data_IF_136972657801
#
_entry.id   IF_136972657801
#
_cell.length_a   1.000
_cell.length_b   1.000
_cell.length_c   1.000
_cell.angle_alpha   90.00
_cell.angle_beta   90.00
_cell.angle_gamma   90.00
#
_symmetry.space_group_name_H-M   'P 1'
#
loop_
_entity.id
_entity.type
_entity.pdbx_description
1 polymer ?
#
# COMPACT_ATOMS: atom_id res chain seq x y z
N UNK A 1 20.90 1.71 6.15
CA UNK A 1 20.46 2.55 4.79
C UNK A 1 19.19 3.29 5.80
N UNK A 2 19.00 4.13 5.47
CA UNK A 2 17.83 4.40 5.43
C UNK A 2 16.74 4.80 4.05
N UNK A 3 15.72 4.26 4.10
CA UNK A 3 14.88 4.49 2.78
C UNK A 3 14.17 5.03 2.79
N UNK A 4 14.52 6.27 1.77
CA UNK A 4 14.06 7.47 1.49
C UNK A 4 12.78 6.99 0.23
N UNK A 5 11.53 7.68 0.51
CA UNK A 5 10.81 7.08 -0.15
C UNK A 5 10.68 8.29 -1.29
N UNK A 6 11.26 9.11 -1.90
CA UNK A 6 11.33 10.09 -3.06
C UNK A 6 12.77 9.52 -3.64
N UNK A 7 13.88 8.90 -3.34
CA UNK A 7 15.22 8.33 -3.82
C UNK A 7 14.84 7.52 -4.39
N UNK A 8 15.35 7.26 -5.69
CA UNK A 8 16.22 6.67 -6.76
C UNK A 8 16.88 5.15 -6.00
N UNK A 9 17.61 5.49 -5.05
CA UNK A 9 18.42 4.43 -4.48
C UNK A 9 18.31 3.27 -3.96
N UNK A 10 18.78 2.55 -3.60
CA UNK A 10 18.14 1.04 -3.51
C UNK A 10 18.97 -0.11 -2.25
N UNK A 11 18.26 -0.67 -1.50
CA UNK A 11 19.04 -2.04 -1.28
C UNK A 11 17.97 -2.86 -1.73
N UNK A 12 18.60 -4.20 -2.05
CA UNK A 12 18.32 -5.41 -2.92
C UNK A 12 18.02 -6.61 -1.37
N UNK A 13 18.26 -6.15 -0.48
CA UNK A 13 18.54 -7.00 0.99
C UNK A 13 16.97 -6.74 1.35
N UNK A 14 15.82 -7.45 0.56
CA UNK A 14 14.71 -7.79 1.26
C UNK A 14 14.67 -8.40 3.15
N UNK A 15 15.32 -9.33 2.64
CA UNK A 15 15.33 -10.28 4.44
C UNK A 15 15.65 -9.43 5.18
N UNK A 16 17.14 -8.61 5.23
CA UNK A 16 17.09 -7.05 5.86
C UNK A 16 16.32 -6.15 6.45
N UNK A 17 15.39 -5.85 5.27
CA UNK A 17 14.22 -4.53 5.26
C UNK A 17 13.33 -5.55 5.71
N UNK A 18 12.62 -6.86 5.94
CA UNK A 18 11.78 -7.56 6.35
C UNK A 18 12.36 -7.35 8.03
N UNK A 19 12.95 -7.87 8.60
CA UNK A 19 13.63 -7.85 9.45
C UNK A 19 13.63 -6.57 10.29
N UNK A 20 14.33 -5.21 10.06
CA UNK A 20 14.88 -3.85 10.41
C UNK A 20 13.69 -3.37 10.67
N UNK A 21 12.53 -3.69 9.14
CA UNK A 21 10.85 -3.06 9.25
C UNK A 21 9.59 -3.45 10.45
N UNK A 22 9.98 -5.02 10.70
CA UNK A 22 9.27 -5.57 11.67
C UNK A 22 8.04 -5.88 10.63
N UNK A 23 8.53 -6.66 9.20
CA UNK A 23 7.57 -6.90 8.71
C UNK A 23 7.24 -8.43 8.77
N UNK A 24 6.26 -8.53 8.75
CA UNK A 24 5.63 -10.45 8.23
C UNK A 24 6.02 -10.40 7.00
N UNK A 25 6.05 -12.03 6.38
CA UNK A 25 6.73 -12.55 5.02
C UNK A 25 4.94 -12.83 4.63
N UNK A 26 4.89 -12.47 3.46
CA UNK A 26 3.29 -13.48 2.78
C UNK A 26 3.73 -14.95 2.66
N UNK A 27 5.05 -15.67 2.75
CA UNK A 27 4.79 -17.09 2.60
C UNK A 27 4.41 -17.47 3.75
N UNK A 28 3.60 -18.34 3.57
CA UNK A 28 2.75 -19.32 4.61
C UNK A 28 0.72 -18.92 4.53
N UNK A 29 0.49 -17.78 4.05
CA UNK A 29 -0.60 -17.13 3.95
C UNK A 29 -1.09 -18.12 3.16
N UNK A 30 -2.34 -17.87 2.96
CA UNK A 30 -3.12 -18.50 2.72
C UNK A 30 -4.07 -17.91 1.88
N UNK A 31 -3.85 -17.82 0.50
CA UNK A 31 -4.18 -16.46 -0.22
C UNK A 31 -5.05 -17.28 -1.77
N UNK A 32 -6.13 -16.72 -1.72
CA UNK A 32 -7.05 -17.19 -2.63
C UNK A 32 -6.45 -16.95 -4.57
N UNK A 33 -6.44 -17.85 -4.85
CA UNK A 33 -6.00 -17.34 -6.55
C UNK A 33 -4.41 -16.70 -6.62
N UNK A 34 -3.84 -16.93 -6.07
CA UNK A 34 -2.52 -15.63 -5.93
C UNK A 34 -2.28 -15.60 -7.60
N UNK A 35 -1.66 -14.44 -7.83
CA UNK A 35 -1.19 -14.12 -8.90
C UNK A 35 0.48 -14.75 -9.08
N UNK A 36 0.49 -14.22 -10.25
CA UNK A 36 2.53 -15.03 -10.73
C UNK A 36 3.14 -13.44 -9.59
N UNK A 37 3.08 -12.45 -8.86
CA UNK A 37 3.40 -11.57 -8.50
C UNK A 37 3.61 -12.33 -6.76
N UNK A 38 2.60 -12.95 -6.23
CA UNK A 38 2.05 -14.03 -5.43
C UNK A 38 3.23 -15.29 -5.31
N UNK A 39 3.14 -16.02 -6.35
CA UNK A 39 3.83 -17.39 -6.46
C UNK A 39 5.24 -16.92 -7.03
N UNK A 40 5.67 -16.31 -6.87
CA UNK A 40 7.00 -15.89 -7.15
C UNK A 40 7.81 -15.45 -6.17
N UNK A 41 6.96 -15.09 -5.05
CA UNK A 41 7.36 -13.51 -4.00
C UNK A 41 7.92 -12.46 -4.22
N UNK A 42 7.26 -12.01 -5.20
CA UNK A 42 7.71 -10.36 -5.67
C UNK A 42 6.79 -9.67 -5.14
N UNK A 43 5.59 -10.31 -4.49
CA UNK A 43 5.04 -9.55 -3.38
C UNK A 43 5.80 -10.38 -1.68
N UNK A 44 6.59 -10.15 -1.09
CA UNK A 44 7.14 -10.47 -0.37
C UNK A 44 6.73 -10.68 1.15
N UNK A 45 6.21 -9.29 1.55
CA UNK A 45 6.01 -9.10 2.82
C UNK A 45 4.63 -8.35 2.79
N UNK A 46 4.10 -8.43 4.15
CA UNK A 46 3.04 -7.66 4.64
C UNK A 46 2.77 -6.85 5.98
N UNK A 47 2.51 -6.15 6.55
CA UNK A 47 1.88 -5.90 7.79
C UNK A 47 -0.13 -5.83 8.23
N UNK A 48 0.25 -6.75 8.93
CA UNK A 48 -1.19 -7.03 9.70
C UNK A 48 -2.58 -7.08 8.46
N UNK A 49 -2.10 -8.19 7.54
CA UNK A 49 -3.08 -8.29 6.47
C UNK A 49 -3.97 -8.96 6.64
N UNK A 50 -4.17 -9.96 7.72
CA UNK A 50 -4.53 -11.10 8.31
C UNK A 50 -6.31 -10.12 8.10
N UNK A 51 -6.16 -8.93 8.75
CA UNK A 51 -7.90 -8.83 9.01
C UNK A 51 -8.21 -8.54 7.74
N UNK A 52 -7.44 -8.26 6.77
CA UNK A 52 -7.87 -7.94 5.29
C UNK A 52 -9.20 -9.69 4.85
N UNK A 53 -7.97 -10.51 4.92
CA UNK A 53 -7.98 -11.67 4.17
C UNK A 53 -9.31 -12.13 5.32
N UNK A 54 -9.14 -12.09 6.79
CA UNK A 54 -10.71 -12.78 7.04
C UNK A 54 -11.37 -12.09 6.73
N UNK A 55 -11.65 -10.57 6.63
CA UNK A 55 -13.40 -9.45 5.83
C UNK A 55 -13.01 -10.58 4.48
N UNK A 56 -12.51 -10.64 3.98
CA UNK A 56 -12.33 -11.22 2.46
C UNK A 56 -13.33 -12.40 2.52
N UNK A 57 -12.70 -13.82 3.32
CA UNK A 57 -13.08 -15.09 4.04
C UNK A 57 -14.45 -14.73 4.29
N UNK A 58 -14.57 -14.04 4.74
CA UNK A 58 -16.48 -13.84 5.75
C UNK A 58 -17.39 -13.44 4.85
N UNK A 59 -16.98 -12.72 3.63
CA UNK A 59 -17.86 -11.52 2.39
C UNK A 59 -18.43 -10.23 3.44
N UNK A 60 -16.94 -10.03 4.11
CA UNK A 60 -17.58 -8.82 4.81
C UNK A 60 -16.58 -7.62 4.03
N UNK A 61 -16.96 -5.88 4.43
CA UNK A 61 -16.41 -4.96 3.30
C UNK A 61 -14.86 -4.72 3.71
N UNK A 62 -14.06 -4.43 2.88
CA UNK A 62 -12.95 -4.39 3.01
C UNK A 62 -12.17 -3.32 2.03
N UNK A 63 -11.40 -2.00 2.30
CA UNK A 63 -10.43 -1.38 1.66
C UNK A 63 -9.43 -1.72 0.27
N UNK A 64 -9.34 -1.43 -0.72
CA UNK A 64 -8.11 -1.14 -1.28
C UNK A 64 -7.48 0.02 -1.41
N UNK A 65 -6.54 0.78 -1.22
CA UNK A 65 -5.96 1.91 -1.77
C UNK A 65 -4.36 1.57 -2.03
N UNK A 66 -4.26 2.78 -3.20
CA UNK A 66 -3.13 2.89 -3.40
C UNK A 66 -3.44 4.39 -4.50
N UNK A 67 -2.23 4.95 -4.21
CA UNK A 67 -2.27 6.27 -5.27
C UNK A 67 -0.78 6.47 -6.21
N UNK A 68 -1.18 7.46 -7.15
CA UNK A 68 -0.50 8.45 -8.14
C UNK A 68 0.36 9.70 -8.21
N UNK A 69 1.38 9.57 -8.15
CA UNK A 69 1.83 11.31 -8.33
C UNK A 69 2.02 11.08 -9.83
N UNK A 70 1.03 12.39 -10.30
CA UNK A 70 1.45 12.52 -11.69
C UNK A 70 2.42 13.62 -12.22
N UNK A 71 3.40 13.00 -12.17
CA UNK A 71 4.93 13.55 -13.12
C UNK A 71 5.51 12.98 -14.11
N UNK A 72 4.40 12.37 -14.53
CA UNK A 72 5.34 11.44 -15.87
C UNK A 72 4.36 10.73 -16.52
N UNK A 73 4.69 9.37 -17.65
CA UNK A 73 4.22 8.58 -18.11
C UNK A 73 4.02 7.09 -17.56
N UNK A 74 3.01 6.17 -17.33
CA UNK A 74 3.09 5.25 -16.21
C UNK A 74 3.67 4.09 -17.38
N UNK A 75 4.59 3.29 -16.15
CA UNK A 75 5.76 2.45 -16.63
C UNK A 75 5.06 0.85 -16.26
N UNK A 76 6.10 0.07 -16.83
CA UNK A 76 5.82 -1.35 -16.12
C UNK A 76 5.49 -1.32 -14.64
N UNK A 77 6.51 -0.65 -14.19
CA UNK A 77 6.97 -0.87 -12.56
C UNK A 77 5.24 -0.28 -11.99
N UNK A 78 4.76 0.89 -12.63
CA UNK A 78 3.28 1.06 -11.60
C UNK A 78 2.07 -0.11 -12.13
N UNK A 79 2.51 -0.73 -13.23
CA UNK A 79 1.83 -2.22 -13.96
C UNK A 79 1.32 -2.92 -12.49
N UNK A 80 2.49 -3.60 -11.85
CA UNK A 80 3.18 -4.48 -10.29
C UNK A 80 1.79 -3.53 -9.34
N UNK A 81 1.72 -2.55 -9.25
CA UNK A 81 1.05 -2.43 -8.14
C UNK A 81 -0.82 -2.35 -8.53
N UNK A 82 -0.78 -2.37 -10.02
CA UNK A 82 -2.91 -2.36 -10.02
C UNK A 82 -2.66 -4.18 -10.40
N UNK A 83 -1.77 -4.41 -10.78
CA UNK A 83 -2.36 -6.08 -10.68
C UNK A 83 -2.52 -6.57 -9.12
N UNK A 84 -1.57 -6.11 -8.24
CA UNK A 84 -2.13 -6.19 -6.47
C UNK A 84 -3.35 -5.86 -6.30
N UNK A 85 -3.85 -4.52 -6.75
CA UNK A 85 -5.23 -3.77 -6.32
C UNK A 85 -5.92 -4.59 -7.45
N UNK A 86 -5.83 -4.97 -8.54
CA UNK A 86 -6.96 -5.87 -9.31
C UNK A 86 -7.06 -7.11 -8.93
N UNK A 87 -6.27 -7.79 -8.01
CA UNK A 87 -6.60 -9.04 -7.23
C UNK A 87 -7.47 -8.85 -6.33
N UNK A 88 -6.91 -7.67 -5.48
CA UNK A 88 -7.68 -7.47 -4.39
C UNK A 88 -9.07 -7.41 -4.37
N UNK A 89 -9.55 -6.77 -5.69
CA UNK A 89 -10.61 -6.32 -6.37
C UNK A 89 -11.86 -7.56 -6.60
N UNK A 90 -10.81 -7.94 -7.45
CA UNK A 90 -11.53 -9.66 -8.11
C UNK A 90 -11.96 -10.43 -6.38
N UNK A 91 -11.39 -10.15 -5.50
CA UNK A 91 -11.77 -10.90 -4.49
C UNK A 91 -12.35 -9.94 -3.38
N UNK A 92 -13.05 -8.81 -3.89
CA UNK A 92 -14.35 -8.10 -3.29
C UNK A 92 -13.75 -7.17 -2.15
N UNK A 93 -12.62 -6.74 -2.76
CA UNK A 93 -12.03 -5.08 -1.95
C UNK A 93 -12.64 -4.06 -2.87
N UNK A 94 -13.17 -2.90 -2.52
CA UNK A 94 -13.94 -1.29 -2.99
C UNK A 94 -12.35 -0.53 -3.23
N UNK A 95 -12.18 -0.65 -4.27
CA UNK A 95 -10.66 0.31 -4.75
C UNK A 95 -10.87 1.83 -4.70
N UNK A 96 -10.19 2.58 -3.87
CA UNK A 96 -10.01 3.59 -3.86
C UNK A 96 -8.60 4.36 -4.50
N UNK A 97 -8.67 5.25 -5.51
CA UNK A 97 -7.09 5.73 -6.14
C UNK A 97 -7.65 7.27 -5.83
N UNK A 98 -5.84 7.11 -4.49
CA UNK A 98 -5.85 8.67 -4.67
C UNK A 98 -4.79 9.49 -5.95
N UNK A 99 -5.41 10.41 -6.76
CA UNK A 99 -4.20 11.39 -7.39
C UNK A 99 -3.84 11.90 -6.62
N UNK A 100 -1.82 12.00 -6.50
CA UNK A 100 -0.89 12.86 -5.38
C UNK A 100 -0.62 14.32 -5.96
N UNK A 101 -1.85 14.84 -6.63
CA UNK A 101 -2.12 16.37 -7.30
C UNK A 101 -1.14 17.41 -6.56
N UNK A 102 -1.07 17.49 -5.55
CA UNK A 102 -1.14 18.08 -4.14
C UNK A 102 0.58 18.14 -3.93
N UNK A 103 0.56 16.55 -3.55
CA UNK A 103 1.77 16.33 -3.45
C UNK A 103 3.05 16.68 -4.67
N UNK A 104 2.53 16.27 -5.50
CA UNK A 104 3.18 16.06 -7.07
C UNK A 104 3.80 18.18 -7.37
N UNK A 105 2.85 18.45 -7.11
CA UNK A 105 2.92 20.33 -6.68
C UNK A 105 3.83 20.15 -5.78
N UNK A 106 4.09 20.04 -4.80
CA UNK A 106 4.91 20.15 -3.37
C UNK A 106 6.05 19.86 -3.79
N UNK A 107 6.20 18.94 -4.03
CA UNK A 107 7.86 17.56 -4.50
C UNK A 107 8.12 18.02 -6.01
N UNK A 108 7.52 18.54 -6.59
CA UNK A 108 8.10 18.32 -8.40
C UNK A 108 7.90 19.40 -8.89
N UNK A 109 7.10 20.80 -8.10
CA UNK A 109 6.45 21.85 -9.02
C UNK A 109 5.33 21.68 -10.45
N UNK A 110 4.70 20.27 -10.25
CA UNK A 110 3.48 20.63 -11.38
C UNK A 110 2.67 20.75 -11.16
N UNK A 111 2.15 21.70 -11.93
CA UNK A 111 0.95 22.52 -11.32
C UNK A 111 -0.36 21.59 -11.53
N UNK A 112 -1.66 22.27 -10.79
CA UNK A 112 -2.51 21.46 -10.94
C UNK A 112 -3.52 20.78 -12.24
N UNK A 113 -3.47 21.73 -13.09
CA UNK A 113 -4.31 21.44 -14.22
C UNK A 113 -3.36 20.29 -15.09
N UNK A 114 -2.30 20.73 -15.14
CA UNK A 114 -1.59 19.40 -15.76
C UNK A 114 -1.34 18.51 -15.13
N UNK A 115 -0.83 18.26 -13.72
CA UNK A 115 -1.52 16.64 -12.98
C UNK A 115 -2.28 16.24 -13.40
N UNK A 116 -3.71 17.27 -13.53
CA UNK A 116 -5.16 16.38 -13.50
C UNK A 116 -5.24 16.15 -14.85
N UNK A 117 -4.08 16.70 -16.21
CA UNK A 117 -4.08 16.13 -17.76
C UNK A 117 -2.85 14.62 -17.51
N UNK A 118 -2.07 14.37 -17.07
CA UNK A 118 -1.11 13.80 -16.66
C UNK A 118 -1.74 12.23 -16.49
N UNK A 119 -2.73 12.86 -15.39
CA UNK A 119 -3.40 11.59 -14.55
C UNK A 119 -4.41 10.89 -15.45
N UNK A 120 -5.49 11.74 -15.78
CA UNK A 120 -6.14 11.32 -17.38
C UNK A 120 -5.60 10.44 -18.11
N UNK A 121 -4.69 11.09 -18.32
CA UNK A 121 -3.96 10.73 -19.96
C UNK A 121 -3.18 9.57 -19.99
N UNK A 122 -2.02 9.78 -18.55
CA UNK A 122 -0.84 8.72 -18.96
C UNK A 122 -1.20 7.43 -17.80
N UNK A 123 -2.02 7.84 -17.11
CA UNK A 123 -2.65 6.77 -15.73
C UNK A 123 -3.94 5.95 -16.03
N UNK A 124 -4.70 6.86 -15.58
CA UNK A 124 -6.30 5.97 -15.57
C UNK A 124 -6.71 5.77 -16.54
N UNK A 125 -6.07 6.39 -17.54
CA UNK A 125 -6.63 5.22 -19.33
C UNK A 125 -5.70 4.32 -19.26
N UNK A 126 -5.28 3.78 -19.00
CA UNK A 126 -4.43 2.70 -18.15
C UNK A 126 -5.33 1.40 -17.31
N UNK A 127 -6.23 2.28 -16.58
CA UNK A 127 -6.61 1.04 -15.12
C UNK A 127 -7.56 0.36 -15.56
N UNK A 128 -8.36 0.45 -16.79
CA UNK A 128 -9.11 -0.64 -17.50
C UNK A 128 -8.78 -1.35 -18.56
N UNK A 129 -7.39 -0.90 -18.82
CA UNK A 129 -6.93 -1.99 -19.77
C UNK A 129 -6.33 -3.06 -18.99
N UNK A 130 -5.56 -2.58 -18.19
CA UNK A 130 -5.09 -3.11 -16.80
C UNK A 130 -6.21 -4.09 -15.79
N UNK A 131 -7.34 -4.31 -16.36
CA UNK A 131 -8.02 -5.15 -15.40
C UNK A 131 -8.94 -4.45 -14.52
N UNK A 132 -8.91 -3.29 -14.16
CA UNK A 132 -9.76 -3.24 -12.87
C UNK A 132 -11.01 -2.27 -13.35
N UNK A 133 -12.10 -3.11 -12.56
CA UNK A 133 -13.39 -2.71 -12.59
C UNK A 133 -13.50 -1.45 -12.90
N UNK A 134 -14.17 -0.55 -13.47
CA UNK A 134 -14.53 0.92 -13.26
C UNK A 134 -15.62 1.22 -12.42
N UNK A 135 -16.34 0.46 -11.96
CA UNK A 135 -17.51 0.97 -11.49
C UNK A 135 -17.76 0.13 -9.90
N UNK A 136 -16.46 -0.33 -9.63
CA UNK A 136 -15.81 -0.70 -8.30
C UNK A 136 -14.75 0.06 -8.25
N UNK A 137 -14.32 1.24 -8.87
CA UNK A 137 -13.08 1.74 -8.92
C UNK A 137 -13.72 3.33 -8.42
N UNK A 138 -12.87 4.04 -7.41
CA UNK A 138 -13.04 5.56 -7.26
C UNK A 138 -11.60 6.23 -7.01
N UNK A 139 -11.71 7.01 -7.90
CA UNK A 139 -10.74 7.92 -8.19
C UNK A 139 -11.23 9.25 -8.22
N UNK A 140 -9.89 10.07 -7.46
CA UNK A 140 -10.03 11.12 -6.83
C UNK A 140 -8.77 12.01 -7.12
N UNK A 141 -8.61 13.46 -6.86
CA UNK A 141 -7.75 14.19 -6.38
C UNK A 141 -7.74 14.53 -5.10
N UNK A 142 -6.15 14.38 -5.18
CA UNK A 142 -5.98 15.24 -3.58
C UNK A 142 -6.55 16.61 -3.41
N UNK A 143 -6.58 17.72 -4.69
CA UNK A 143 -7.13 19.15 -4.41
C UNK A 143 -8.23 19.03 -4.58
N UNK A 144 -9.04 17.83 -4.78
CA UNK A 144 -10.64 18.04 -5.02
C UNK A 144 -11.24 17.75 -3.23
N UNK A 145 -10.69 16.90 -2.49
CA UNK A 145 -10.98 15.93 -1.40
C UNK A 145 -11.07 16.56 -0.12
N UNK A 146 -11.77 17.60 0.16
CA UNK A 146 -11.64 18.08 1.35
C UNK A 146 -11.46 17.50 2.59
N UNK A 147 -11.90 16.21 3.01
CA UNK A 147 -11.82 15.53 4.14
C UNK A 147 -10.20 14.82 4.02
N UNK A 148 -9.58 14.30 3.04
CA UNK A 148 -8.51 14.50 3.47
C UNK A 148 -7.63 15.52 3.51
N UNK A 149 -7.43 16.63 2.84
CA UNK A 149 -6.88 18.10 3.71
C UNK A 149 -7.40 17.94 5.39
N UNK A 150 -8.37 17.69 5.71
CA UNK A 150 -8.91 18.02 6.95
C UNK A 150 -8.76 16.77 7.76
N UNK A 151 -8.74 15.58 7.49
CA UNK A 151 -8.06 14.43 8.41
C UNK A 151 -6.47 14.38 8.46
N UNK A 152 -5.71 15.39 7.27
CA UNK A 152 -3.91 15.57 7.35
C UNK A 152 -4.04 16.38 8.54
N UNK A 153 -4.87 17.10 8.38
CA UNK A 153 -4.81 18.54 9.48
C UNK A 153 -4.79 18.14 10.85
N UNK A 154 -6.06 17.46 11.71
CA UNK A 154 -6.39 17.08 12.15
C UNK A 154 -5.28 15.90 12.90
N UNK A 155 -4.63 14.99 12.08
CA UNK A 155 -3.77 13.93 12.46
C UNK A 155 -2.13 14.55 12.83
N UNK A 156 -2.18 15.57 12.31
CA UNK A 156 -1.26 16.62 12.95
C UNK A 156 -0.85 17.26 13.78
N UNK A 157 -1.89 17.00 14.82
CA UNK A 157 -1.70 17.20 16.34
C UNK A 157 -1.01 16.02 17.03
N UNK A 158 -1.12 14.97 16.17
CA UNK A 158 -0.42 13.71 17.02
C UNK A 158 1.32 13.18 16.97
N UNK A 159 1.78 14.41 16.10
CA UNK A 159 3.48 14.34 15.57
C UNK A 159 3.85 15.89 15.57
N UNK A 160 4.70 15.86 15.13
CA UNK A 160 5.82 17.20 15.98
C UNK A 160 6.66 17.46 14.29
N UNK A 161 7.63 18.30 14.38
CA UNK A 161 8.58 18.51 13.03
C UNK A 161 9.72 17.57 13.55
N UNK A 162 10.28 17.20 14.72
CA UNK A 162 11.40 16.35 15.05
C UNK A 162 10.98 14.67 14.58
N UNK A 163 10.10 13.92 14.98
CA UNK A 163 9.49 13.38 14.21
C UNK A 163 9.20 13.15 12.67
N UNK A 164 9.42 14.24 11.91
CA UNK A 164 9.20 14.07 10.51
C UNK A 164 10.51 14.28 10.03
N UNK A 165 11.40 14.94 11.00
CA UNK A 165 12.98 14.93 10.41
C UNK A 165 13.94 13.50 10.39
N UNK A 166 13.32 12.88 11.63
CA UNK A 166 13.69 12.06 11.63
C UNK A 166 13.23 10.62 10.97
N UNK A 167 12.26 10.91 9.95
CA UNK A 167 11.35 9.82 9.02
C UNK A 167 11.44 10.07 7.55
N UNK A 168 11.76 11.36 7.24
CA UNK A 168 12.32 12.15 5.89
C UNK A 168 12.95 12.99 5.79
N UNK A 169 13.90 12.97 6.91
CA UNK A 169 15.43 14.07 6.55
C UNK A 169 15.51 15.25 6.47
N UNK A 170 13.79 15.72 6.86
CA UNK A 170 13.50 16.88 6.82
C UNK A 170 14.61 17.83 7.35
N UNK A 171 14.78 19.51 6.88
CA UNK A 171 15.42 20.61 7.25
C UNK A 171 14.54 21.91 7.11
N UNK A 172 15.57 22.49 7.81
CA UNK A 172 14.86 23.87 8.27
C UNK A 172 14.89 24.50 6.71
N UNK A 173 15.34 24.60 5.65
CA UNK A 173 14.80 24.76 4.05
C UNK A 173 14.01 24.12 3.66
N UNK A 174 13.19 22.69 4.26
CA UNK A 174 12.19 22.26 3.30
C UNK A 174 11.22 22.82 3.47
N UNK A 175 10.25 22.73 1.96
CA UNK A 175 9.04 23.86 2.17
C UNK A 175 8.00 23.41 2.71
N UNK A 176 6.79 24.28 3.33
CA UNK A 176 5.55 23.73 3.90
C UNK A 176 4.85 22.86 3.40
N UNK A 177 4.84 23.16 2.12
CA UNK A 177 3.94 22.01 1.37
C UNK A 177 4.63 20.99 1.29
N UNK A 178 5.74 20.70 1.39
CA UNK A 178 6.43 18.91 1.82
C UNK A 178 6.41 18.70 2.85
N UNK A 179 6.55 19.47 3.57
CA UNK A 179 6.32 19.02 4.93
C UNK A 179 5.02 18.79 5.23
N UNK A 180 3.72 19.44 4.61
CA UNK A 180 2.64 18.85 5.07
C UNK A 180 2.00 17.58 4.05
N UNK A 181 2.63 17.08 2.98
CA UNK A 181 2.48 15.55 2.06
C UNK A 181 2.46 14.55 2.46
N UNK A 182 2.95 14.01 3.99
CA UNK A 182 3.13 12.96 4.54
C UNK A 182 1.56 12.74 5.19
N UNK A 183 1.10 13.96 6.11
CA UNK A 183 -0.12 14.24 6.83
C UNK A 183 -1.02 14.29 5.72
N UNK A 184 -1.14 14.76 4.36
CA UNK A 184 -2.39 14.46 3.11
C UNK A 184 -2.38 13.18 2.85
N UNK A 185 -1.18 12.96 2.77
CA UNK A 185 -1.01 11.16 2.38
C UNK A 185 -1.91 10.04 3.62
N UNK A 186 -1.13 10.46 4.58
CA UNK A 186 -2.33 9.34 6.11
C UNK A 186 -3.33 10.12 5.79
N UNK A 187 -4.23 11.37 5.55
CA UNK A 187 -5.23 11.96 5.30
C UNK A 187 -6.06 10.49 4.38
N UNK A 188 -5.03 10.46 3.01
CA UNK A 188 -5.46 9.74 2.02
C UNK A 188 -5.75 8.14 2.53
N UNK A 189 -4.83 7.64 2.98
CA UNK A 189 -4.57 6.10 3.48
C UNK A 189 -5.96 5.80 4.26
N UNK A 190 -6.48 7.02 5.54
CA UNK A 190 -7.32 6.83 6.34
C UNK A 190 -8.98 7.23 5.77
N UNK A 191 -8.73 8.28 4.78
CA UNK A 191 -10.49 8.38 4.59
C UNK A 191 -11.70 7.58 4.43
N UNK A 192 -11.17 6.46 3.49
CA UNK A 192 -12.16 5.29 2.86
C UNK A 192 -12.77 4.58 4.47
N UNK A 193 -12.47 4.79 5.48
CA UNK A 193 -12.92 4.32 6.74
C UNK A 193 -13.95 5.82 7.41
N UNK A 194 -14.07 6.43 6.86
CA UNK A 194 -15.16 7.22 7.26
C UNK A 194 -16.68 6.91 6.36
N UNK A 195 -17.53 7.23 7.06
CA UNK A 195 -18.88 7.08 6.88
C UNK A 195 -19.39 7.22 5.67
N UNK A 196 -18.89 8.73 5.05
CA UNK A 196 -19.30 9.01 3.77
C UNK A 196 -18.45 8.69 2.69
N UNK A 197 -17.40 7.60 2.85
CA UNK A 197 -16.41 6.92 2.10
C UNK A 197 -16.33 5.22 2.05
N UNK A 198 -17.43 4.63 3.26
CA UNK A 198 -17.12 3.06 3.09
C UNK A 198 -18.00 3.03 4.37
N UNK A 199 -17.25 3.79 5.52
CA UNK A 199 -17.30 3.12 6.95
C UNK A 199 -16.07 2.23 7.69
N UNK A 200 -16.36 1.93 8.64
CA UNK A 200 -15.42 1.64 9.55
C UNK A 200 -14.97 0.37 8.91
N UNK A 201 -13.88 -0.06 8.47
CA UNK A 201 -13.44 -1.62 7.62
C UNK A 201 -11.68 -1.41 7.68
N UNK A 202 -11.39 -2.47 6.94
CA UNK A 202 -9.95 -2.81 6.95
C UNK A 202 -9.50 -2.35 6.03
N UNK A 203 -9.01 -1.61 5.88
CA UNK A 203 -8.14 -0.83 4.29
C UNK A 203 -6.22 -1.28 4.26
N UNK A 204 -6.20 -2.17 2.89
CA UNK A 204 -5.06 -2.39 2.33
C UNK A 204 -4.59 -1.33 1.42
N UNK A 205 -3.15 -1.33 1.96
CA UNK A 205 -2.53 -0.75 0.48
C UNK A 205 -1.26 -1.16 0.32
N UNK A 206 -1.40 -2.16 -1.29
CA UNK A 206 -0.21 -2.47 -1.74
C UNK A 206 0.67 -1.36 -2.25
N UNK A 207 1.74 -1.62 -1.98
CA UNK A 207 2.94 -0.34 -2.34
C UNK A 207 4.29 -1.20 -2.86
N UNK A 208 5.07 -0.08 -3.03
CA UNK A 208 6.66 -0.58 -3.11
C UNK A 208 7.22 -0.43 -1.48
N UNK A 209 8.32 -0.99 -1.45
CA UNK A 209 8.68 -1.12 0.08
C UNK A 209 8.95 0.28 0.35
N UNK A 210 9.82 1.01 -0.29
CA UNK A 210 10.36 2.93 -0.05
C UNK A 210 9.14 3.39 0.62
N UNK A 211 7.90 2.74 0.56
CA UNK A 211 6.28 3.20 0.66
C UNK A 211 6.34 3.39 2.36
N UNK A 212 6.78 2.44 3.02
CA UNK A 212 7.03 1.76 4.28
C UNK A 212 6.71 2.97 5.48
N UNK A 213 8.05 4.00 5.14
CA UNK A 213 7.93 4.95 6.12
C UNK A 213 6.53 5.86 6.47
N UNK A 214 5.74 5.90 4.83
CA UNK A 214 4.21 6.89 5.35
C UNK A 214 3.45 5.70 5.94
N UNK A 215 3.26 4.57 5.41
CA UNK A 215 2.98 3.04 6.32
C UNK A 215 2.80 3.34 8.01
N UNK A 216 4.23 3.57 8.00
CA UNK A 216 4.62 4.02 9.61
C UNK A 216 3.80 5.08 10.51
N UNK A 217 4.28 5.84 9.73
CA UNK A 217 3.46 7.16 10.24
C UNK A 217 2.20 7.35 10.48
N UNK A 218 1.23 6.97 9.20
CA UNK A 218 0.10 6.71 9.03
C UNK A 218 -0.48 5.75 10.39
N UNK A 219 -0.18 4.45 10.21
CA UNK A 219 -0.25 3.53 11.55
C UNK A 219 -0.12 4.31 13.24
N UNK A 220 0.69 5.00 12.75
CA UNK A 220 1.22 5.57 14.48
C UNK A 220 -0.17 6.83 14.62
N UNK A 221 -0.27 7.40 13.71
CA UNK A 221 -1.12 8.83 13.84
C UNK A 221 -2.11 7.80 14.13
N UNK A 222 -3.50 7.06 13.31
CA UNK A 222 -4.39 5.67 13.47
C UNK A 222 -4.21 5.49 15.43
N UNK A 223 -3.25 5.21 15.81
CA UNK A 223 -3.07 4.81 16.77
C UNK A 223 -3.00 5.73 17.98
N UNK A 224 -2.40 6.39 17.49
CA UNK A 224 -2.15 7.60 18.53
C UNK A 224 -3.49 8.77 18.83
N UNK A 225 -3.87 8.54 18.04
CA UNK A 225 -5.48 9.48 17.81
C UNK A 225 -6.74 8.67 18.34
N UNK A 226 -6.69 7.16 18.02
CA UNK A 226 -7.79 6.23 18.94
C UNK A 226 -7.49 6.17 20.62
N UNK A 227 -9.05 6.40 21.02
CA UNK A 227 -9.33 6.42 22.64
C UNK A 227 -8.82 5.01 23.37
N UNK A 228 -9.09 4.18 22.45
CA UNK A 228 -9.11 3.03 23.29
C UNK A 228 -7.65 2.04 22.60
N UNK A 229 -6.94 1.57 23.30
CA UNK A 229 -5.46 1.18 23.24
C UNK A 229 -5.51 -0.60 23.60
N UNK A 230 -5.19 -1.68 22.45
CA UNK A 230 -5.41 -3.14 22.49
C UNK A 230 -3.60 -3.20 23.09
N UNK A 231 -3.69 -3.75 24.22
CA UNK A 231 -2.23 -4.08 25.17
C UNK A 231 -2.58 -5.82 24.97
N UNK A 232 -1.10 -6.72 25.12
CA UNK A 232 -1.22 -7.97 25.61
C UNK A 232 -1.91 -8.01 27.55
N UNK A 233 -2.46 -8.62 27.79
CA UNK A 233 -2.97 -9.05 28.79
C UNK A 233 -1.89 -9.48 29.79
N UNK A 234 -1.51 -9.39 31.34
CA UNK A 234 -0.57 -9.36 32.21
C UNK A 234 0.09 -10.33 32.28
N UNK A 235 -1.64 -11.39 32.61
CA UNK A 235 -0.88 -13.11 32.48
C UNK A 235 -1.69 -13.64 31.39
N UNK A 236 -2.46 -13.32 30.48
CA UNK A 236 -3.12 -14.11 29.16
C UNK A 236 -4.02 -13.01 28.92
N UNK A 237 -4.34 -12.95 27.28
CA UNK A 237 -5.76 -12.36 26.59
C UNK A 237 -5.30 -11.10 26.26
N UNK A 238 -5.97 -9.92 26.73
CA UNK A 238 -5.75 -8.85 25.79
C UNK A 238 -6.12 -7.70 26.40
N UNK A 239 -5.75 -6.22 27.08
CA UNK A 239 -6.04 -5.17 27.92
C UNK A 239 -6.38 -4.22 27.14
N UNK A 240 -8.20 -4.00 27.20
CA UNK A 240 -8.48 -2.48 26.66
C UNK A 240 -8.09 -1.17 27.51
N UNK A 241 -7.12 -0.49 26.93
CA UNK A 241 -6.41 0.68 27.99
C UNK A 241 -7.35 2.24 27.50
N UNK A 242 -7.83 2.92 28.48
CA UNK A 242 -8.21 4.06 27.51
C UNK A 242 -7.13 5.12 27.45
N UNK A 243 -6.94 5.70 26.65
CA UNK A 243 -6.22 6.98 26.49
C UNK A 243 -6.90 8.40 26.40
N UNK A 244 -7.05 8.73 27.79
CA UNK A 244 -7.35 9.99 28.07
C UNK A 244 -6.54 11.26 27.24
N UNK A 245 -7.39 11.97 26.86
CA UNK A 245 -6.35 13.28 26.21
C UNK A 245 -7.35 14.71 26.25
N UNK A 246 -7.04 15.59 26.03
CA UNK A 246 -8.12 17.20 25.79
C UNK A 246 -9.44 16.96 24.94
N UNK A 247 -8.99 16.12 23.88
CA UNK A 247 -10.35 16.47 23.12
C UNK A 247 -11.43 15.09 23.07
N UNK A 248 -11.01 14.06 24.09
CA UNK A 248 -11.97 13.48 24.53
C UNK A 248 -12.62 13.31 26.14
N UNK A 249 -11.77 13.90 27.20
CA UNK A 249 -11.99 14.08 28.42
C UNK A 249 -13.25 14.09 28.60
N UNK A 250 -13.78 14.79 28.15
CA UNK A 250 -15.17 15.38 28.34
C UNK A 250 -15.87 13.89 27.95
N UNK A 251 -16.08 12.93 26.94
CA UNK A 251 -16.67 12.02 26.87
C UNK A 251 -16.19 10.84 28.32
N UNK A 252 -14.90 11.17 28.62
CA UNK A 252 -14.38 9.97 29.83
C UNK A 252 -15.25 10.70 31.50
N UNK A 253 -15.74 11.05 31.33
CA UNK A 253 -16.35 12.14 32.67
C UNK A 253 -15.47 13.14 33.19
N UNK A 254 -14.16 13.60 32.56
CA UNK A 254 -13.23 14.77 33.04
C UNK A 254 -13.68 16.03 32.63
N UNK A 255 -13.65 16.43 33.77
CA UNK A 255 -14.44 18.35 34.33
C UNK A 255 -13.32 19.09 33.64
N UNK A 256 -13.62 19.54 33.65
CA UNK A 256 -12.58 21.23 33.04
C UNK A 256 -12.05 21.70 34.57
N UNK A 257 -12.26 20.76 35.56
CA UNK A 257 -11.44 21.38 37.13
C UNK A 257 -10.91 19.97 37.76
N UNK A 258 -10.80 18.88 36.55
CA UNK A 258 -9.83 18.31 36.84
C UNK A 258 -10.78 17.03 37.84
N UNK A 259 -11.67 17.48 38.12
CA UNK A 259 -12.47 16.13 38.86
C UNK A 259 -13.22 15.38 37.38
N UNK A 260 -13.01 13.78 37.92
CA UNK A 260 -13.50 12.73 37.02
C UNK A 260 -14.91 12.34 37.72
N UNK A 261 -16.16 12.65 36.88
CA UNK A 261 -17.70 12.03 36.60
C UNK A 261 -17.37 10.58 36.79
N UNK A 262 -17.56 10.04 37.98
CA UNK A 262 -17.92 8.56 37.83
C UNK A 262 -18.42 7.90 37.02
N UNK A 263 -19.89 8.42 37.07
CA UNK A 263 -21.34 8.23 36.23
C UNK A 263 -20.69 8.11 35.38
N UNK A 264 -20.20 9.12 34.44
CA UNK A 264 -20.06 9.61 33.34
C UNK A 264 -19.21 8.22 32.94
N UNK A 265 -18.00 7.80 33.72
CA UNK A 265 -16.79 6.99 33.13
C UNK A 265 -17.56 5.94 33.53
N UNK A 266 -18.65 5.57 34.11
CA UNK A 266 -18.78 4.11 34.47
C UNK A 266 -19.46 3.11 33.21
N UNK A 267 -20.62 4.58 32.65
CA UNK A 267 -21.00 4.03 31.75
C UNK A 267 -20.50 3.67 30.26
N UNK A 268 -19.15 4.33 29.94
CA UNK A 268 -18.19 4.00 28.86
C UNK A 268 -17.78 3.15 29.55
N UNK A 269 -17.62 2.56 30.52
CA UNK A 269 -16.97 0.77 31.19
C UNK A 269 -18.33 -0.23 30.28
N UNK A 270 -19.34 0.53 30.64
CA UNK A 270 -20.68 -0.67 30.62
C UNK A 270 -20.87 -0.70 29.26
N UNK A 271 -20.94 0.31 28.33
CA UNK A 271 -20.35 0.53 26.97
C UNK A 271 -19.42 -0.44 26.38
N UNK A 272 -18.45 -0.80 26.88
CA UNK A 272 -17.49 -1.42 26.74
C UNK A 272 -17.65 -2.75 27.11
N UNK A 273 -18.17 -2.99 28.17
CA UNK A 273 -18.43 -4.65 28.48
C UNK A 273 -19.47 -4.92 27.42
N UNK A 274 -20.31 -4.21 27.02
CA UNK A 274 -21.38 -4.42 26.49
C UNK A 274 -21.03 -4.96 25.08
N UNK A 275 -20.41 -3.70 24.39
CA UNK A 275 -19.84 -4.67 22.93
C UNK A 275 -18.89 -5.94 23.03
N UNK A 276 -17.95 -6.04 23.90
CA UNK A 276 -17.18 -7.15 24.25
C UNK A 276 -18.09 -8.64 24.23
N UNK A 277 -19.34 -8.13 25.17
CA UNK A 277 -19.88 -9.27 25.59
C UNK A 277 -20.62 -9.54 24.11
N UNK A 278 -21.02 -8.28 23.21
CA UNK A 278 -21.06 -9.31 21.96
C UNK A 278 -20.73 -9.83 21.33
N UNK A 279 -19.51 -10.28 21.27
CA UNK A 279 -18.67 -10.78 20.71
C UNK A 279 -18.52 -11.90 21.52
N UNK A 280 -18.77 -12.14 22.33
CA UNK A 280 -18.77 -13.71 23.15
C UNK A 280 -17.69 -13.96 24.43
N UNK A 281 -17.35 -12.54 24.78
CA UNK A 281 -16.76 -12.51 25.53
C UNK A 281 -17.43 -12.08 26.88
N UNK A 282 -17.21 -13.34 28.16
CA UNK A 282 -17.79 -13.55 29.18
C UNK A 282 -16.69 -13.22 31.09
N UNK A 283 -15.66 -13.00 30.59
CA UNK A 283 -14.92 -12.86 31.83
C UNK A 283 -14.09 -11.72 32.04
N UNK A 284 -15.18 -10.90 31.16
CA UNK A 284 -14.39 -9.32 31.28
C UNK A 284 -14.69 -8.93 32.49
N UNK A 285 -13.08 -7.70 33.05
CA UNK A 285 -13.15 -7.51 34.27
C UNK A 285 -12.78 -5.69 33.90
N UNK A 286 -13.64 -4.92 34.36
CA UNK A 286 -13.64 -3.77 34.00
C UNK A 286 -12.54 -3.17 35.26
N UNK A 287 -12.18 -1.85 34.90
CA UNK A 287 -11.12 -1.44 36.29
C UNK A 287 -11.35 0.39 35.80
N UNK A 288 -12.67 0.43 36.23
CA UNK A 288 -12.71 2.40 35.68
C UNK A 288 -11.96 3.30 36.51
N UNK A 289 -11.47 2.90 37.89
CA UNK A 289 -10.45 3.78 38.57
C UNK A 289 -8.73 3.79 37.50
N UNK A 290 -8.31 2.39 37.11
CA UNK A 290 -7.39 2.58 36.13
C UNK A 290 -7.33 2.72 34.80
N UNK A 291 -8.82 2.62 34.19
CA UNK A 291 -8.61 2.87 32.59
C UNK A 291 -8.83 1.95 31.98
N UNK A 292 -9.07 0.50 32.58
CA UNK A 292 -8.63 -0.74 31.54
C UNK A 292 -10.11 -1.88 31.69
N UNK A 293 -9.90 -2.27 30.72
CA UNK A 293 -10.42 -3.77 30.85
C UNK A 293 -9.89 -4.82 30.08
N UNK A 294 -9.57 -5.99 31.14
CA UNK A 294 -9.22 -7.09 31.21
C UNK A 294 -9.95 -8.43 29.77
N UNK A 295 -9.76 -8.61 28.89
CA UNK A 295 -10.32 -9.48 28.07
C UNK A 295 -9.46 -11.03 28.22
N UNK A 296 -9.25 -11.62 29.87
CA UNK A 296 -8.65 -13.01 29.73
C UNK A 296 -8.46 -13.70 28.89
N UNK A 297 -10.12 -14.38 28.15
CA UNK A 297 -10.32 -15.41 27.36
C UNK A 297 -9.76 -14.89 25.72
N UNK A 298 -9.65 -13.82 25.27
CA UNK A 298 -9.18 -13.51 24.38
C UNK A 298 -8.13 -13.77 24.00
N UNK A 299 -7.75 -14.30 22.51
CA UNK A 299 -6.40 -14.45 22.05
C UNK A 299 -5.91 -13.37 20.91
N UNK A 300 -4.85 -14.04 20.19
CA UNK A 300 -4.13 -13.19 19.36
C UNK A 300 -5.22 -13.00 18.02
N UNK A 301 -6.30 -14.13 17.61
CA UNK A 301 -6.93 -14.43 16.62
C UNK A 301 -8.69 -13.50 17.21
N UNK A 302 -8.67 -12.99 17.96
CA UNK A 302 -9.31 -11.94 18.30
C UNK A 302 -9.40 -10.67 18.67
N UNK A 303 -7.78 -10.38 18.25
CA UNK A 303 -7.51 -8.81 18.04
C UNK A 303 -8.33 -7.86 16.95
N UNK A 304 -8.52 -8.28 16.14
CA UNK A 304 -9.27 -7.62 15.13
C UNK A 304 -10.54 -7.50 15.23
N UNK A 305 -11.02 -8.24 15.05
CA UNK A 305 -13.01 -7.93 15.78
C UNK A 305 -13.10 -7.25 17.30
N UNK A 306 -11.85 -7.67 18.19
CA UNK A 306 -12.47 -6.62 19.41
C UNK A 306 -11.32 -5.27 19.25
N UNK A 307 -10.63 -4.89 18.07
CA UNK A 307 -10.25 -3.54 17.99
C UNK A 307 -11.34 -2.64 16.65
N UNK A 308 -11.96 -3.30 16.04
CA UNK A 308 -13.54 -3.47 15.33
C UNK A 308 -14.69 -2.95 16.29
N UNK A 309 -14.70 -3.58 17.09
CA UNK A 309 -15.86 -3.20 18.03
C UNK A 309 -15.71 -2.04 18.75
N UNK A 310 -14.15 -2.04 19.06
CA UNK A 310 -14.05 -0.53 20.03
C UNK A 310 -13.53 0.65 18.85
N UNK A 311 -13.49 0.75 18.31
CA UNK A 311 -13.29 1.91 17.24
C UNK A 311 -14.89 2.08 16.79
N UNK A 312 -15.95 1.52 16.76
CA UNK A 312 -17.30 1.28 16.54
C UNK A 312 -17.85 1.85 17.88
N UNK A 313 -17.23 1.81 19.22
CA UNK A 313 -17.81 2.11 19.85
C UNK A 313 -17.19 3.83 20.31
N UNK A 314 -16.07 4.05 19.83
CA UNK A 314 -15.44 5.38 19.86
C UNK A 314 -15.89 6.30 18.88
N UNK A 315 -16.24 5.66 17.84
CA UNK A 315 -17.12 6.68 16.83
C UNK A 315 -18.52 7.01 17.21
N UNK A 316 -19.53 5.99 17.98
CA UNK A 316 -20.67 6.53 18.94
C UNK A 316 -20.28 7.22 19.95
N UNK A 317 -19.03 7.53 20.55
CA UNK A 317 -18.86 8.51 21.34
C UNK A 317 -18.47 9.66 21.13
N UNK A 318 -18.51 10.03 19.58
CA UNK A 318 -18.10 11.45 18.87
C UNK A 318 -16.46 11.14 18.86
N UNK A 319 -15.45 9.86 18.90
CA UNK A 319 -14.72 9.95 18.51
C UNK A 319 -13.90 10.06 16.87
N UNK A 320 -12.94 9.83 16.68
CA UNK A 320 -12.40 8.81 14.79
C UNK A 320 -12.54 7.92 14.83
N UNK A 321 -12.14 7.22 15.17
CA UNK A 321 -12.57 5.07 15.66
C UNK A 321 -11.39 5.31 14.13
N UNK A 322 -10.57 4.99 13.85
CA UNK A 322 -9.43 5.10 12.74
C UNK A 322 -8.66 3.57 12.92
N UNK A 323 -9.35 2.56 12.10
CA UNK A 323 -8.10 1.35 12.10
C UNK A 323 -6.85 1.71 11.65
N UNK A 324 -5.80 1.16 11.82
CA UNK A 324 -4.48 1.46 11.18
C UNK A 324 -4.51 0.48 9.95
N UNK A 325 -3.77 0.94 8.59
CA UNK A 325 -4.06 0.26 7.38
C UNK A 325 -3.03 -1.19 7.37
N UNK A 326 -3.79 -1.86 6.85
CA UNK A 326 -2.85 -3.31 6.48
C UNK A 326 -1.70 -2.96 5.22
N UNK A 327 -1.22 -2.87 5.15
CA UNK A 327 -0.31 -3.11 3.61
C UNK A 327 0.48 -4.50 2.78
N UNK A 328 0.76 -4.51 1.31
CA UNK A 328 1.69 -5.30 1.03
C UNK A 328 2.83 -4.37 0.58
N UNK A 329 3.85 -5.44 0.12
CA UNK A 329 5.35 -4.95 0.03
C UNK A 329 5.86 -5.78 -1.27
N UNK A 330 5.97 -5.43 -2.19
CA UNK A 330 6.65 -6.02 -3.55
C UNK A 330 8.06 -5.07 -3.85
N UNK A 331 8.68 -6.14 -4.73
CA UNK A 331 10.04 -5.70 -4.96
C UNK A 331 9.76 -4.97 -6.14
N UNK A 332 11.13 -4.13 -5.94
CA UNK A 332 11.08 -2.37 -7.17
C UNK A 332 11.25 -3.32 -8.62
N UNK A 333 10.64 -2.92 -9.53
CA UNK A 333 10.69 -3.30 -10.80
C UNK A 333 12.17 -2.29 -10.92
N UNK A 334 13.10 -3.54 -11.90
CA UNK A 334 14.29 -3.00 -11.97
C UNK A 334 14.30 -2.11 -13.33
N UNK A 335 15.00 -0.93 -13.54
CA UNK A 335 15.39 -0.41 -14.99
C UNK A 335 15.94 -1.39 -16.10
N UNK A 336 16.41 -0.88 -17.33
CA UNK A 336 17.00 -1.70 -18.01
C UNK A 336 18.60 -1.57 -17.98
N UNK A 337 18.59 -0.63 -16.96
CA UNK A 337 20.38 -0.48 -16.64
C UNK A 337 20.58 -1.44 -15.57
N UNK A 338 19.42 -2.05 -14.70
CA UNK A 338 19.45 -2.59 -13.63
C UNK A 338 19.29 -2.00 -12.27
N UNK A 339 19.22 -0.38 -12.10
CA UNK A 339 18.51 0.05 -11.38
C UNK A 339 17.39 0.29 -11.34
N UNK A 340 16.46 0.75 -9.75
CA UNK A 340 15.33 1.06 -10.17
C UNK A 340 15.05 2.03 -11.39
N UNK A 341 13.67 0.74 -11.95
CA UNK A 341 13.17 1.80 -12.80
C UNK A 341 12.16 3.17 -12.58
N UNK A 342 12.55 4.13 -13.28
CA UNK A 342 12.19 5.49 -12.96
C UNK A 342 11.28 6.18 -14.15
N UNK A 343 9.91 7.31 -14.33
CA UNK A 343 9.69 7.59 -15.01
C UNK A 343 11.00 9.09 -15.66
N UNK A 344 11.58 9.32 -14.08
CA UNK A 344 12.94 10.50 -14.62
C UNK A 344 13.97 9.82 -15.45
N UNK A 345 13.79 8.48 -15.59
CA UNK A 345 15.29 7.84 -16.50
C UNK A 345 14.34 7.35 -17.63
N UNK A 346 14.03 7.74 -18.44
CA UNK A 346 13.44 7.46 -20.34
C UNK A 346 13.93 6.26 -21.14
N UNK A 347 15.51 6.68 -20.82
CA UNK A 347 15.85 5.21 -21.77
C UNK A 347 16.18 4.10 -20.83
N UNK A 348 16.28 3.41 -19.75
CA UNK A 348 16.07 2.98 -18.59
C UNK A 348 14.46 2.42 -18.29
N UNK A 349 13.53 2.89 -19.24
CA UNK A 349 12.32 2.23 -18.44
C UNK A 349 11.62 2.32 -19.38
N UNK A 350 10.53 0.67 -19.50
CA UNK A 350 9.64 0.71 -20.72
C UNK A 350 8.30 1.90 -20.59
N UNK A 351 7.98 2.23 -20.30
CA UNK A 351 6.61 2.68 -20.17
C UNK A 351 5.46 2.43 -21.57
N UNK A 352 4.03 1.91 -20.79
CA UNK A 352 3.12 1.40 -21.61
C UNK A 352 2.59 1.67 -22.82
N UNK A 353 2.63 3.40 -23.32
CA UNK A 353 2.39 3.37 -24.32
C UNK A 353 4.19 3.62 -25.49
N UNK A 354 5.20 3.04 -24.92
CA UNK A 354 6.11 3.12 -25.84
C UNK A 354 6.24 2.30 -27.19
N UNK A 355 6.57 2.81 -28.22
CA UNK A 355 6.03 2.22 -29.70
C UNK A 355 6.72 0.87 -29.27
N UNK A 356 6.65 -0.45 -30.82
CA UNK A 356 7.28 -1.50 -30.42
C UNK A 356 8.54 -1.34 -30.54
N UNK A 357 9.10 -0.70 -31.63
CA UNK A 357 10.77 -0.69 -32.25
C UNK A 357 11.44 0.16 -31.19
N UNK A 358 10.59 0.67 -30.53
CA UNK A 358 11.48 1.58 -29.12
C UNK A 358 12.04 0.40 -27.95
N UNK A 359 10.81 -0.36 -27.91
CA UNK A 359 10.69 -1.51 -26.57
C UNK A 359 11.91 -2.48 -27.49
N UNK A 360 11.82 -2.56 -28.71
CA UNK A 360 12.73 -3.32 -28.97
C UNK A 360 14.20 -3.31 -28.71
N UNK A 361 14.80 -1.99 -28.92
CA UNK A 361 15.85 -1.13 -28.91
C UNK A 361 16.64 -1.16 -27.51
N UNK A 362 15.41 -1.12 -26.65
CA UNK A 362 15.87 -0.77 -25.00
C UNK A 362 15.67 -2.46 -24.60
N UNK A 363 14.98 -3.22 -24.46
CA UNK A 363 15.38 -4.92 -23.92
C UNK A 363 16.73 -5.22 -24.61
N UNK A 364 17.08 -5.20 -25.99
CA UNK A 364 18.17 -5.25 -26.57
C UNK A 364 19.28 -4.74 -25.81
N UNK A 365 18.98 -3.71 -25.55
CA UNK A 365 20.54 -3.24 -24.47
C UNK A 365 20.38 -3.17 -22.93
N UNK A 366 18.69 -3.78 -22.40
CA UNK A 366 19.49 -4.27 -21.27
C UNK A 366 20.65 -5.16 -20.67
N UNK A 367 20.96 -4.56 -19.10
CA UNK A 367 22.07 -4.96 -18.57
C UNK A 367 21.31 -6.85 -18.23
N UNK A 368 22.70 -7.75 -18.47
CA UNK A 368 22.35 -8.88 -18.84
C UNK A 368 23.32 -10.05 -17.34
N UNK A 369 23.08 -10.73 -17.05
CA UNK A 369 23.38 -11.74 -16.10
C UNK A 369 23.94 -12.81 -16.70
N UNK A 370 24.32 -12.40 -18.17
CA UNK A 370 25.75 -13.42 -18.91
C UNK A 370 26.96 -13.34 -18.66
N UNK A 371 27.54 -13.94 -19.03
CA UNK A 371 29.21 -13.57 -19.14
C UNK A 371 30.16 -12.83 -19.88
N UNK A 372 30.77 -12.52 -20.21
CA UNK A 372 31.31 -11.62 -21.34
C UNK A 372 31.65 -12.43 -22.62
N UNK A 373 31.97 -13.32 -22.19
CA UNK A 373 32.40 -14.32 -24.24
C UNK A 373 30.75 -15.40 -23.89
N UNK A 374 30.49 -15.78 -25.49
CA UNK A 374 29.90 -16.95 -25.42
C UNK A 374 30.33 -18.33 -25.02
N UNK A 375 31.69 -18.20 -25.10
CA UNK A 375 32.71 -19.38 -24.39
C UNK A 375 32.29 -19.49 -23.12
N UNK A 376 32.77 -18.90 -22.22
CA UNK A 376 32.41 -18.79 -21.12
C UNK A 376 30.86 -18.56 -20.23
N UNK A 377 30.05 -18.20 -21.23
CA UNK A 377 28.64 -18.01 -20.99
C UNK A 377 28.85 -19.71 -21.25
N UNK A 378 28.83 -20.46 -21.81
CA UNK A 378 28.82 -21.71 -22.25
C UNK A 378 29.33 -22.42 -21.00
N UNK A 379 30.40 -22.13 -20.44
CA UNK A 379 30.75 -22.90 -19.15
C UNK A 379 30.47 -22.91 -18.26
N UNK A 380 30.08 -21.53 -18.11
CA UNK A 380 29.86 -21.13 -16.40
C UNK A 380 28.57 -20.97 -15.84
N UNK A 381 27.94 -20.58 -16.94
CA UNK A 381 26.53 -20.51 -17.11
C UNK A 381 25.94 -18.76 -16.70
N UNK A 382 24.69 -18.37 -16.76
CA UNK A 382 24.38 -17.00 -16.58
C UNK A 382 23.67 -17.02 -14.89
N UNK A 383 23.40 -15.61 -14.74
CA UNK A 383 22.92 -15.58 -13.57
C UNK A 383 21.10 -14.72 -13.50
N UNK A 384 20.57 -15.69 -13.98
CA UNK A 384 19.10 -14.92 -14.25
C UNK A 384 18.35 -14.10 -12.91
N UNK A 385 18.74 -14.40 -11.70
CA UNK A 385 18.33 -13.21 -11.41
C UNK A 385 19.17 -11.84 -10.85
N UNK A 386 20.37 -11.70 -11.91
CA UNK A 386 20.60 -10.44 -12.18
C UNK A 386 20.45 -9.76 -13.14
N UNK A 387 19.87 -10.93 -14.33
CA UNK A 387 19.35 -10.62 -15.79
C UNK A 387 18.27 -9.78 -15.94
N UNK A 388 18.12 -8.85 -16.47
CA UNK A 388 16.83 -7.75 -16.65
C UNK A 388 16.09 -8.52 -17.36
N UNK A 389 15.86 -8.99 -18.73
CA UNK A 389 15.02 -9.58 -19.55
C UNK A 389 14.69 -10.90 -18.29
N UNK A 390 15.17 -11.56 -17.75
CA UNK A 390 15.13 -12.73 -17.10
C UNK A 390 13.39 -12.65 -16.50
N UNK A 391 14.34 -10.90 -15.79
CA UNK A 391 13.27 -10.39 -14.26
C UNK A 391 11.82 -9.67 -14.84
N UNK A 392 11.88 -9.25 -16.23
CA UNK A 392 10.51 -8.79 -16.75
C UNK A 392 9.73 -9.40 -16.70
N UNK A 393 10.24 -11.13 -17.97
CA UNK A 393 9.56 -11.93 -17.95
C UNK A 393 8.86 -12.82 -17.02
N UNK A 394 9.53 -12.76 -15.15
CA UNK A 394 9.27 -13.11 -13.87
C UNK A 394 8.24 -12.27 -13.74
N UNK A 395 8.44 -10.82 -13.65
CA UNK A 395 7.21 -9.72 -13.04
C UNK A 395 5.84 -9.05 -14.04
N UNK A 396 6.41 -8.93 -15.37
CA UNK A 396 5.13 -8.92 -16.26
C UNK A 396 4.84 -9.18 -17.44
N UNK A 397 6.00 -10.53 -17.91
CA UNK A 397 5.42 -11.21 -19.41
C UNK A 397 4.92 -12.37 -19.24
N UNK A 398 5.43 -13.23 -18.34
CA UNK A 398 5.24 -14.75 -18.45
C UNK A 398 4.64 -14.62 -17.42
N UNK A 399 3.49 -16.02 -17.14
CA UNK A 399 2.17 -16.40 -16.62
C UNK A 399 2.83 -17.95 -16.13
N UNK A 400 3.10 -18.47 -17.14
CA UNK A 400 3.79 -20.10 -16.82
C UNK A 400 5.18 -20.12 -15.74
N UNK A 401 5.22 -20.98 -14.78
CA UNK A 401 6.38 -20.74 -14.08
C UNK A 401 6.97 -21.95 -14.43
N UNK A 402 6.26 -23.26 -14.95
CA UNK A 402 7.15 -24.21 -15.78
C UNK A 402 8.36 -23.64 -16.88
N UNK A 403 8.08 -22.78 -17.32
CA UNK A 403 8.33 -21.96 -18.70
C UNK A 403 9.39 -20.83 -17.95
N UNK A 404 9.14 -20.01 -16.90
CA UNK A 404 9.95 -19.24 -16.61
C UNK A 404 11.20 -20.31 -16.10
N UNK A 405 10.73 -21.97 -15.27
CA UNK A 405 11.94 -22.06 -14.34
C UNK A 405 13.23 -22.78 -15.47
N UNK A 406 12.24 -23.47 -16.57
CA UNK A 406 13.18 -23.61 -17.72
C UNK A 406 13.93 -22.99 -18.21
N UNK A 407 13.94 -21.51 -18.48
CA UNK A 407 14.31 -20.74 -18.72
C UNK A 407 15.75 -20.11 -18.49
N UNK A 408 15.59 -20.46 -16.39
CA UNK A 408 16.23 -20.25 -15.47
C UNK A 408 17.17 -21.37 -15.51
N UNK A 409 16.91 -22.47 -15.66
CA UNK A 409 17.66 -23.70 -15.58
C UNK A 409 18.56 -23.68 -17.01
N UNK A 410 17.88 -23.45 -17.70
CA UNK A 410 18.83 -23.42 -19.33
C UNK A 410 20.07 -22.47 -19.27
N UNK A 411 19.42 -21.40 -18.53
CA UNK A 411 20.43 -19.97 -18.17
C UNK A 411 21.52 -20.19 -17.79
N UNK A 412 21.69 -20.55 -16.22
CA UNK A 412 22.50 -21.28 -15.51
C UNK A 412 23.50 -21.86 -16.27
N UNK A 413 22.77 -23.10 -16.64
CA UNK A 413 23.37 -24.09 -17.45
C UNK A 413 24.16 -23.99 -18.83
N UNK A 414 24.29 -22.40 -19.04
CA UNK A 414 24.70 -22.05 -20.16
C UNK A 414 24.46 -22.31 -21.70
N UNK A 415 23.03 -23.03 -21.67
CA UNK A 415 22.47 -23.72 -22.46
C UNK A 415 21.89 -22.59 -23.47
N UNK A 416 21.23 -21.67 -23.06
CA UNK A 416 20.59 -20.06 -22.83
C UNK A 416 21.32 -19.17 -23.33
N UNK A 417 21.95 -18.55 -24.48
CA UNK A 417 22.65 -17.50 -24.05
C UNK A 417 22.32 -16.10 -24.02
N UNK A 418 22.76 -15.13 -23.30
CA UNK A 418 22.02 -13.66 -22.75
C UNK A 418 20.91 -12.95 -24.38
N UNK A 419 21.63 -13.30 -25.45
CA UNK A 419 20.97 -12.97 -26.27
C UNK A 419 19.44 -13.68 -26.80
N UNK A 420 19.65 -14.94 -26.49
CA UNK A 420 18.30 -15.75 -26.50
C UNK A 420 17.41 -15.41 -25.83
N UNK A 421 17.52 -15.05 -24.21
CA UNK A 421 17.02 -14.52 -23.12
C UNK A 421 16.32 -13.57 -23.48
N UNK A 422 17.03 -12.32 -24.29
CA UNK A 422 16.86 -11.03 -24.38
C UNK A 422 15.22 -11.56 -25.99
N UNK A 423 15.75 -11.95 -26.73
CA UNK A 423 14.50 -12.51 -27.86
C UNK A 423 13.52 -12.85 -27.16
N UNK A 424 13.83 -14.13 -26.14
CA UNK A 424 12.75 -14.61 -25.51
C UNK A 424 11.35 -13.42 -24.43
N UNK A 425 12.13 -12.35 -24.03
CA UNK A 425 11.34 -11.86 -23.42
C UNK A 425 10.92 -10.62 -24.27
N UNK A 426 11.67 -9.94 -25.55
CA UNK A 426 11.24 -9.34 -26.20
C UNK A 426 9.50 -9.87 -26.85
N UNK A 427 9.55 -10.98 -27.48
CA UNK A 427 8.63 -11.78 -28.14
C UNK A 427 7.30 -11.65 -26.88
N UNK A 428 7.40 -11.67 -25.67
CA UNK A 428 6.72 -11.85 -24.93
C UNK A 428 5.98 -10.31 -24.56
N UNK A 429 7.07 -9.53 -24.23
CA UNK A 429 6.81 -7.92 -24.43
C UNK A 429 6.27 -7.44 -25.48
N UNK A 430 6.49 -7.64 -26.33
CA UNK A 430 5.41 -7.44 -28.00
C UNK A 430 4.30 -7.58 -27.66
N UNK A 431 3.74 -8.78 -27.44
CA UNK A 431 2.79 -9.37 -27.10
C UNK A 431 1.70 -8.52 -25.96
N UNK A 432 1.97 -8.85 -24.99
CA UNK A 432 1.58 -7.94 -23.78
C UNK A 432 1.61 -6.50 -24.02
N UNK A 433 1.80 -6.12 -24.73
CA UNK A 433 2.22 -4.35 -24.95
C UNK A 433 1.08 -4.22 -25.71
N UNK A 434 1.31 -4.90 -26.80
CA UNK A 434 0.33 -4.68 -28.11
C UNK A 434 -1.31 -5.35 -27.86
N UNK A 435 -1.28 -6.21 -26.96
CA UNK A 435 -2.98 -6.76 -26.17
C UNK A 435 -3.16 -5.35 -25.23
N UNK A 436 -2.64 -4.81 -24.32
CA UNK A 436 -2.59 -3.81 -23.42
C UNK A 436 -2.95 -2.37 -24.55
N UNK A 437 -2.44 -2.20 -25.62
CA UNK A 437 -2.46 -0.77 -26.63
C UNK A 437 -4.10 -0.75 -26.75
N UNK A 438 -4.46 -2.41 -27.62
CA UNK A 438 -5.72 -2.95 -28.07
C UNK A 438 -6.77 -2.27 -26.94
N UNK A 439 -6.44 -3.47 -25.49
CA UNK A 439 -7.78 -2.79 -25.14
C UNK A 439 -7.70 -1.21 -24.21
N UNK A 440 -6.75 -0.70 -24.16
CA UNK A 440 -6.44 1.03 -23.70
C UNK A 440 -7.26 1.56 -24.37
N UNK A 441 -7.71 1.33 -26.26
CA UNK A 441 -8.27 1.68 -27.46
C UNK A 441 -9.57 1.67 -26.71
N UNK A 442 -10.14 0.23 -26.54
CA UNK A 442 -11.22 -0.21 -26.32
C UNK A 442 -12.04 0.01 -25.27
N UNK A 443 -11.18 0.31 -24.18
CA UNK A 443 -11.48 0.99 -22.73
C UNK A 443 -11.62 2.51 -22.68
N UNK A 444 -10.89 3.52 -23.48
CA UNK A 444 -11.10 4.75 -23.52
C UNK A 444 -12.15 5.62 -23.35
N UNK A 445 -13.24 4.98 -23.53
CA UNK A 445 -14.80 5.77 -23.16
C UNK A 445 -15.21 5.61 -21.74
N UNK A 446 -14.27 4.63 -20.90
CA UNK A 446 -14.71 4.24 -19.31
C UNK A 446 -14.24 5.54 -18.04
N UNK A 447 -12.79 5.79 -18.81
CA UNK A 447 -11.91 6.90 -18.09
C UNK A 447 -13.04 7.73 -17.19
N UNK A 448 -13.95 8.34 -17.92
CA UNK A 448 -14.54 9.01 -17.00
C UNK A 448 -15.86 8.35 -15.73
N UNK A 449 -15.73 7.09 -16.04
CA UNK A 449 -16.31 6.35 -15.16
C UNK A 449 -15.55 5.98 -13.73
N UNK A 450 -14.72 5.95 -13.87
CA UNK A 450 -13.11 5.87 -13.13
C UNK A 450 -13.37 6.73 -12.08
N UNK A 451 -13.80 8.22 -12.65
CA UNK A 451 -13.70 9.28 -11.63
C UNK A 451 -14.95 9.58 -10.64
N UNK A 452 -14.66 9.68 -9.10
CA UNK A 452 -15.34 9.98 -8.23
C UNK A 452 -16.53 11.40 -8.67
N UNK A 453 -17.42 11.58 -7.66
CA UNK A 453 -18.36 12.90 -8.10
C UNK A 453 -17.59 14.24 -8.10
N UNK A 454 -16.29 14.24 -6.60
CA UNK A 454 -15.63 14.93 -6.57
C UNK A 454 -14.72 15.28 -7.31
N UNK A 455 -14.67 14.29 -8.30
CA UNK A 455 -13.17 14.60 -9.69
C UNK A 455 -13.65 15.05 -10.76
N UNK A 456 -14.76 15.34 -11.26
CA UNK A 456 -15.35 15.06 -12.31
C UNK A 456 -15.71 16.67 -12.39
#
# INVERSE_FOLDING_TARGET
>A
MEIDPWSSAQSTDYEGIIARFGLNRMEGLDLPNPTRLHRRGIVFAHRDLEGVLDAQRKGEAFGVLTGLMPSGRMHLGHSMVIDQVRWFQEHGGDVTIAVADLESQATRGVGLKEGRKIALEQYIANYAALGLDPERTNVYFQSSRPIVQRLGFQLGRRTNLSEFEAIYGFKGETNLAHVQAPLVQAGDILHPQTDDYGGLRPIVVPVGVDQDPHLRLTRGLASKTNWFNLKPGKSAGLTVALSVQDSNAAAFGQQPNGRVDRGARQAVFDRIVERLSALGFSDLRPNPKHGTVEVPSASKRDLASVRLALLGLERDLGGMGLMPPSSTYHHFAVGLDGDKMSSSRPDSTIFLGDEPAKVAKKIKRAFSGGQPTVEEHRRLGGDPDRDVAFQYMAYFFEEDDAVLADLAESYRAGRLLAGEMKQACLERAEVWLGDLAERRDETAHLVETFLAPDAR
#
